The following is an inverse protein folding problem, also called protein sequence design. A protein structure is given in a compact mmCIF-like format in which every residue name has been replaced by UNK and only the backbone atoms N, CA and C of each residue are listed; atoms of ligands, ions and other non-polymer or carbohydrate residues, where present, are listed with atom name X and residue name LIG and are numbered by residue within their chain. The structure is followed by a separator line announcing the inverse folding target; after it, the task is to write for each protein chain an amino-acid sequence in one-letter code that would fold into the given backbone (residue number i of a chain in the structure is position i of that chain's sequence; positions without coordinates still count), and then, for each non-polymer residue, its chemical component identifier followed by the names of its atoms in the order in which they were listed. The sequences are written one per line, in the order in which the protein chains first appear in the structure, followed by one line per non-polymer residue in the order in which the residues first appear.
data_IF_155488723514
#
_entry.id   IF_155488723514
#
_cell.length_a   1.000
_cell.length_b   1.000
_cell.length_c   1.000
_cell.angle_alpha   90.00
_cell.angle_beta   90.00
_cell.angle_gamma   90.00
#
_symmetry.space_group_name_H-M   'P 1'
#
loop_
_entity.id
_entity.type
_entity.pdbx_description
1 polymer ?
#
# COMPACT_ATOMS: atom_id res chain seq x y z
N UNK A 1 -0.45 -14.41 -7.84
CA UNK A 1 -0.83 -13.45 -6.84
C UNK A 1 -1.92 -13.54 -5.97
N UNK A 2 -2.06 -13.58 -4.92
CA UNK A 2 -3.10 -13.97 -3.35
C UNK A 2 -4.05 -13.10 -4.05
N UNK A 3 -5.10 -12.95 -4.15
CA UNK A 3 -6.41 -12.09 -4.68
C UNK A 3 -6.91 -11.31 -3.62
N UNK A 4 -6.76 -9.84 -3.22
CA UNK A 4 -6.90 -9.39 -1.93
C UNK A 4 -9.36 -9.99 -1.74
N UNK A 5 -9.55 -9.74 -0.61
CA UNK A 5 -10.96 -10.18 -0.44
C UNK A 5 -11.68 -9.24 -1.07
N UNK A 6 -12.84 -9.42 -1.81
CA UNK A 6 -13.54 -8.43 -2.79
C UNK A 6 -13.99 -7.58 -2.63
N UNK A 7 -14.68 -7.17 -0.83
CA UNK A 7 -14.62 -6.57 -0.39
C UNK A 7 -13.67 -4.82 0.09
N UNK A 8 -12.62 -5.35 -0.50
CA UNK A 8 -11.55 -4.55 -0.25
C UNK A 8 -11.11 -3.80 -1.70
N UNK A 9 -11.04 -4.76 -2.55
CA UNK A 9 -11.13 -4.81 -4.25
C UNK A 9 -12.34 -3.12 -4.63
N UNK A 10 -13.34 -3.83 -4.04
CA UNK A 10 -14.39 -3.02 -4.20
C UNK A 10 -14.51 -1.37 -3.90
N UNK A 11 -14.10 -1.22 -2.46
CA UNK A 11 -13.61 -0.27 -1.97
C UNK A 11 -12.18 0.23 -2.50
N UNK A 12 -11.47 -0.05 -3.21
CA UNK A 12 -9.96 0.31 -2.95
C UNK A 12 -9.69 0.07 -3.96
N UNK A 13 -10.02 -0.23 -5.52
CA UNK A 13 -9.86 -0.77 -6.84
C UNK A 13 -8.16 -1.28 -7.55
N UNK A 14 -7.56 -0.04 -7.00
CA UNK A 14 -6.25 -0.15 -7.30
C UNK A 14 -5.34 -0.81 -6.56
N UNK A 15 -4.43 -1.54 -6.66
CA UNK A 15 -3.50 -2.60 -6.22
C UNK A 15 -2.47 -2.17 -6.73
N UNK A 16 -1.41 -1.76 -5.60
CA UNK A 16 -0.29 -1.11 -5.33
C UNK A 16 0.76 -2.55 -4.66
N UNK A 17 1.67 -2.75 -5.33
CA UNK A 17 2.91 -3.48 -4.76
C UNK A 17 4.34 -2.90 -4.78
N UNK A 18 5.13 -2.86 -3.69
CA UNK A 18 6.12 -2.02 -3.57
C UNK A 18 7.13 -3.02 -2.96
N UNK A 19 8.28 -3.02 -2.91
CA UNK A 19 9.83 -3.72 -2.20
C UNK A 19 10.34 -2.21 -1.60
N UNK A 20 10.59 -2.09 -0.54
CA UNK A 20 11.20 -1.10 -0.24
C UNK A 20 12.64 -1.96 0.47
N UNK A 21 13.96 -1.68 -0.45
CA UNK A 21 15.25 -1.82 0.26
C UNK A 21 15.80 -1.12 0.96
N UNK A 22 16.69 -1.47 1.87
CA UNK A 22 17.09 -0.41 2.70
C UNK A 22 18.08 0.54 1.94
N UNK A 23 17.88 1.85 2.47
CA UNK A 23 18.07 2.95 2.01
C UNK A 23 19.71 2.90 1.87
N UNK A 24 20.34 3.04 0.49
CA UNK A 24 21.55 3.36 -0.02
C UNK A 24 22.04 4.65 -0.14
N UNK A 25 20.56 5.48 -0.58
CA UNK A 25 21.26 7.15 -0.58
C UNK A 25 19.98 7.90 0.52
N UNK A 26 19.18 8.15 0.10
CA UNK A 26 18.24 9.02 -0.02
C UNK A 26 16.77 8.50 1.00
N UNK A 27 16.26 7.88 2.03
CA UNK A 27 15.23 7.40 2.77
C UNK A 27 14.12 8.39 2.78
N UNK A 28 13.83 9.11 2.22
CA UNK A 28 12.43 9.67 1.56
C UNK A 28 12.18 9.19 0.18
N UNK A 29 13.45 8.99 -0.36
CA UNK A 29 12.95 8.75 -1.78
C UNK A 29 11.97 7.59 -2.46
N UNK A 30 11.24 6.47 -1.71
CA UNK A 30 10.81 5.42 -1.76
C UNK A 30 9.19 6.08 -1.50
N UNK A 31 8.80 6.98 -0.50
CA UNK A 31 7.57 7.72 -0.15
C UNK A 31 7.35 8.65 -1.00
N UNK A 32 8.49 9.55 -1.54
CA UNK A 32 8.14 10.50 -2.95
C UNK A 32 7.74 9.65 -3.92
N UNK A 33 8.06 8.90 -4.36
CA UNK A 33 7.87 8.17 -6.00
C UNK A 33 6.56 7.36 -5.47
N UNK A 34 5.88 6.84 -4.15
CA UNK A 34 4.98 6.57 -3.94
C UNK A 34 3.51 7.69 -3.79
N UNK A 35 4.33 9.12 -3.32
CA UNK A 35 3.00 9.89 -3.50
C UNK A 35 3.48 10.69 -4.95
N UNK A 36 3.69 10.27 -5.58
CA UNK A 36 3.85 10.76 -7.28
C UNK A 36 2.72 9.83 -7.64
N UNK A 37 3.00 8.61 -7.54
CA UNK A 37 2.32 7.34 -7.68
C UNK A 37 0.44 7.46 -7.42
N UNK A 38 0.43 7.67 -5.86
CA UNK A 38 -0.86 7.98 -5.54
C UNK A 38 -1.59 9.45 -6.03
N UNK A 39 -0.86 10.30 -6.45
CA UNK A 39 -1.24 11.40 -7.45
C UNK A 39 -1.94 10.99 -8.74
N UNK A 40 -1.19 9.98 -9.62
CA UNK A 40 -1.38 9.99 -10.85
C UNK A 40 -2.70 8.91 -11.14
N UNK A 41 -2.70 7.76 -10.23
CA UNK A 41 -3.61 7.19 -9.57
C UNK A 41 -4.84 7.84 -9.54
N UNK A 42 -5.05 8.74 -8.19
CA UNK A 42 -5.93 9.91 -8.40
C UNK A 42 -6.36 10.69 -9.51
N UNK A 43 -5.69 11.12 -10.16
CA UNK A 43 -5.87 11.64 -11.27
C UNK A 43 -6.44 11.07 -12.33
N UNK A 44 -6.51 9.28 -12.59
CA UNK A 44 -7.14 8.75 -13.02
C UNK A 44 -8.22 8.37 -12.62
N UNK A 45 -9.12 8.62 -11.09
CA UNK A 45 -10.40 8.55 -11.43
C UNK A 45 -10.75 7.43 -10.11
N UNK A 46 -9.27 6.71 -9.67
CA UNK A 46 -9.73 6.19 -8.87
C UNK A 46 -9.73 6.01 -7.21
N UNK A 47 -10.83 5.76 -6.59
CA UNK A 47 -11.29 6.11 -5.26
C UNK A 47 -10.54 5.70 -4.10
N UNK A 48 -9.55 4.71 -4.35
CA UNK A 48 -8.71 4.22 -3.60
C UNK A 48 -7.58 3.34 -3.89
N UNK A 49 -6.63 2.75 -3.09
CA UNK A 49 -5.45 1.78 -3.45
C UNK A 49 -5.19 0.72 -2.29
N UNK A 50 -4.55 -0.60 -2.39
CA UNK A 50 -4.73 -1.58 -1.45
C UNK A 50 -3.21 -1.78 -1.87
N UNK A 51 -2.84 -2.36 -0.65
CA UNK A 51 -1.35 -3.51 -0.58
C UNK A 51 -1.44 -4.14 0.11
N UNK A 52 -0.89 -5.43 -0.07
CA UNK A 52 -0.67 -7.05 0.36
C UNK A 52 0.69 -7.26 1.31
N UNK A 53 0.79 -7.21 2.42
CA UNK A 53 1.91 -7.56 2.96
C UNK A 53 2.21 -8.60 3.57
N UNK A 54 3.24 -9.08 4.24
CA UNK A 54 3.18 -10.61 5.08
C UNK A 54 3.53 -9.65 6.81
N UNK A 55 2.57 -10.63 7.38
CA UNK A 55 2.45 -9.80 8.78
C UNK A 55 3.60 -9.62 10.02
N UNK A 56 4.64 -10.29 9.14
CA UNK A 56 6.08 -10.24 10.12
C UNK A 56 6.71 -9.12 9.13
N UNK A 57 6.54 -8.39 8.23
CA UNK A 57 7.00 -7.10 7.63
C UNK A 57 6.60 -5.86 8.33
N UNK A 58 6.97 -5.89 9.54
CA UNK A 58 7.14 -4.54 10.50
C UNK A 58 7.59 -3.49 9.81
N UNK A 59 8.71 -3.64 9.05
CA UNK A 59 9.17 -1.98 8.02
C UNK A 59 7.92 -1.71 7.28
N UNK A 60 7.90 -2.57 6.40
CA UNK A 60 6.40 -2.35 5.10
C UNK A 60 5.67 -1.78 5.88
N UNK A 61 4.81 -2.44 6.94
CA UNK A 61 3.72 -2.11 7.46
C UNK A 61 3.82 -0.42 8.01
N UNK A 62 5.36 -0.24 8.70
CA UNK A 62 5.16 0.94 9.07
C UNK A 62 5.47 1.90 8.24
N UNK A 63 5.97 1.65 6.99
CA UNK A 63 6.16 2.45 6.14
C UNK A 63 5.19 2.92 5.46
N UNK A 64 3.79 1.81 5.45
CA UNK A 64 2.64 2.18 4.67
C UNK A 64 1.74 3.23 5.59
N UNK A 65 1.77 2.59 6.93
CA UNK A 65 1.29 3.69 7.92
C UNK A 65 1.51 5.05 7.83
N UNK A 66 3.42 5.43 7.76
CA UNK A 66 3.40 6.80 7.75
C UNK A 66 2.93 7.44 6.27
N UNK A 67 2.44 6.75 4.93
CA UNK A 67 1.92 7.41 4.31
C UNK A 67 0.09 7.25 4.07
N UNK A 68 -0.01 6.72 5.33
CA UNK A 68 -1.88 7.01 5.63
C UNK A 68 -2.56 5.73 4.96
N UNK A 69 -2.02 4.69 4.93
CA UNK A 69 -2.48 3.47 4.97
C UNK A 69 -2.96 2.62 5.99
N UNK A 70 -4.20 2.08 6.22
CA UNK A 70 -4.75 1.58 7.50
C UNK A 70 -5.04 0.18 7.18
N UNK A 71 -4.67 -0.49 7.85
CA UNK A 71 -5.11 -2.27 8.13
C UNK A 71 -6.88 -2.27 7.97
N UNK A 72 -6.93 -3.02 7.09
CA UNK A 72 -8.64 -3.58 6.58
C UNK A 72 -8.78 -4.72 6.86
N UNK A 73 -8.24 -5.73 6.91
CA UNK A 73 -7.82 -7.08 7.24
C UNK A 73 -6.61 -7.81 7.74
N UNK A 74 -6.79 -8.90 8.04
CA UNK A 74 -5.29 -9.53 8.34
C UNK A 74 -5.69 -11.23 8.37
N UNK A 75 -5.70 -12.17 7.69
CA UNK A 75 -5.91 -13.39 7.09
C UNK A 75 -4.62 -13.79 6.72
N UNK A 76 -4.38 -15.52 6.90
CA UNK A 76 -3.33 -15.92 6.63
C UNK A 76 -1.81 -15.70 6.95
N UNK A 77 -1.40 -14.85 7.74
CA UNK A 77 -0.40 -14.54 8.01
C UNK A 77 0.44 -13.31 6.73
N UNK A 78 -0.87 -12.56 6.29
CA UNK A 78 -0.95 -11.56 5.33
C UNK A 78 -1.63 -9.97 6.15
N UNK A 79 -1.18 -9.54 5.77
CA UNK A 79 -2.04 -8.16 6.00
C UNK A 79 -2.42 -7.15 4.74
N UNK A 80 -3.47 -6.74 4.75
CA UNK A 80 -4.04 -6.10 3.68
C UNK A 80 -4.53 -4.40 4.52
N UNK A 81 -3.62 -3.74 3.45
CA UNK A 81 -3.67 -2.24 3.74
C UNK A 81 -4.09 -1.21 2.69
N UNK A 82 -5.38 -0.42 3.08
CA UNK A 82 -5.74 0.34 2.50
C UNK A 82 -5.71 1.85 2.66
N UNK A 83 -5.55 2.54 1.21
CA UNK A 83 -5.72 4.35 1.81
C UNK A 83 -6.72 4.83 0.58
N UNK A 84 -7.40 5.91 1.03
CA UNK A 84 -8.33 6.58 0.39
C UNK A 84 -7.83 7.34 -0.30
N UNK A 85 -8.09 8.65 -1.31
CA UNK A 85 -7.20 9.32 -2.13
C UNK A 85 -7.71 11.07 -1.83
#
# INVERSE_FOLDING_TARGET
MERAPDSIVRSHPALLTCCVLPPKTDPLAPARLLTCLLAALRAHGVNGVHACINSTDHYLQQFYNKLGFVEVSRIGGRVYLARAF
#
